data_IF_715819585394
#
_entry.id   IF_715819585394
#
_cell.length_a   1.000
_cell.length_b   1.000
_cell.length_c   1.000
_cell.angle_alpha   90.00
_cell.angle_beta   90.00
_cell.angle_gamma   90.00
#
_symmetry.space_group_name_H-M   'P 1'
#
loop_
_entity.id
_entity.type
_entity.pdbx_description
1 polymer ?
#
# COMPACT_ATOMS: atom_id res chain seq x y z
N UNK A 1 -36.13 15.37 2.27
CA UNK A 1 -35.11 15.05 0.63
C UNK A 1 -35.13 15.14 -0.49
N UNK A 2 -34.91 16.17 -0.71
CA UNK A 2 -35.08 16.77 -2.35
C UNK A 2 -33.42 16.40 -2.96
N UNK A 3 -33.37 15.38 -3.81
CA UNK A 3 -32.03 15.71 -4.78
C UNK A 3 -32.55 15.96 -5.96
N UNK A 4 -31.41 16.85 -6.60
CA UNK A 4 -30.96 17.27 -7.89
C UNK A 4 -29.78 17.00 -8.19
N UNK A 5 -29.72 16.13 -9.41
CA UNK A 5 -28.63 16.09 -10.45
C UNK A 5 -28.89 16.66 -11.51
N UNK A 6 -27.60 17.91 -11.25
CA UNK A 6 -27.16 18.87 -12.32
C UNK A 6 -26.46 18.08 -13.47
N UNK A 7 -26.92 17.40 -14.64
CA UNK A 7 -26.00 16.47 -16.11
C UNK A 7 -25.61 18.02 -16.93
N UNK A 8 -24.73 18.46 -16.79
CA UNK A 8 -24.28 19.67 -17.59
C UNK A 8 -23.99 18.81 -18.82
N UNK A 9 -24.82 18.59 -20.09
CA UNK A 9 -23.72 18.03 -21.47
C UNK A 9 -23.89 19.37 -22.30
N UNK A 10 -23.17 19.99 -22.82
CA UNK A 10 -22.99 20.81 -23.83
C UNK A 10 -22.72 19.83 -24.93
N UNK A 11 -23.57 20.10 -26.09
CA UNK A 11 -23.30 18.79 -27.30
C UNK A 11 -22.60 19.28 -28.37
N UNK A 12 -22.32 18.83 -29.40
CA UNK A 12 -22.08 18.74 -30.78
C UNK A 12 -22.23 17.48 -31.54
N UNK A 13 -23.38 17.09 -32.90
CA UNK A 13 -23.50 16.50 -33.64
C UNK A 13 -24.41 15.15 -33.36
N UNK A 14 -25.59 15.18 -34.11
CA UNK A 14 -26.32 14.39 -34.33
C UNK A 14 -26.59 12.96 -34.98
N UNK A 15 -27.28 12.11 -34.08
CA UNK A 15 -27.80 11.41 -35.30
C UNK A 15 -29.23 10.65 -34.39
N UNK A 16 -30.47 10.61 -34.87
CA UNK A 16 -31.78 10.02 -34.04
C UNK A 16 -31.81 8.35 -34.23
N UNK A 17 -32.06 7.98 -32.75
CA UNK A 17 -32.90 7.17 -32.48
C UNK A 17 -32.95 7.14 -30.98
N UNK A 18 -34.41 6.82 -30.28
CA UNK A 18 -35.58 5.88 -29.28
C UNK A 18 -35.68 6.90 -28.19
N UNK A 19 -36.80 7.11 -27.60
CA UNK A 19 -37.57 7.55 -26.63
C UNK A 19 -36.89 7.72 -25.48
N UNK A 20 -36.39 8.72 -24.55
CA UNK A 20 -36.06 8.51 -23.24
C UNK A 20 -37.58 8.10 -22.45
N UNK A 21 -37.49 6.87 -21.45
CA UNK A 21 -37.98 7.20 -20.52
C UNK A 21 -37.17 7.46 -19.08
N UNK A 22 -37.91 8.33 -18.78
CA UNK A 22 -37.90 8.92 -17.19
C UNK A 22 -37.91 7.82 -16.32
N UNK A 23 -36.89 7.58 -15.65
CA UNK A 23 -36.70 6.94 -14.56
C UNK A 23 -36.61 7.61 -13.04
N UNK A 24 -38.08 7.16 -12.76
CA UNK A 24 -37.61 7.97 -11.14
C UNK A 24 -37.56 6.39 -10.35
N UNK A 25 -36.56 7.02 -9.39
CA UNK A 25 -35.73 6.35 -8.37
C UNK A 25 -36.48 6.76 -7.42
N UNK A 26 -37.52 5.84 -6.93
CA UNK A 26 -38.01 5.37 -5.74
C UNK A 26 -37.18 4.58 -4.65
N UNK A 27 -36.59 5.30 -3.75
CA UNK A 27 -36.53 4.66 -2.08
C UNK A 27 -38.08 4.22 -1.77
N UNK A 28 -38.02 2.81 -2.02
CA UNK A 28 -38.70 1.90 -1.18
C UNK A 28 -38.60 2.27 0.17
N UNK A 29 -39.61 2.41 1.29
CA UNK A 29 -39.08 2.18 2.61
C UNK A 29 -39.35 1.13 3.14
N UNK A 30 -38.68 0.32 3.81
CA UNK A 30 -38.39 -0.70 4.86
C UNK A 30 -39.33 -0.73 5.49
N UNK A 31 -40.61 -1.93 5.53
CA UNK A 31 -41.74 -1.87 6.38
C UNK A 31 -41.21 -2.13 7.89
N UNK A 32 -42.21 -1.87 8.76
CA UNK A 32 -41.60 -2.74 9.96
C UNK A 32 -42.49 -4.06 10.38
N UNK A 33 -41.68 -5.53 10.45
CA UNK A 33 -42.64 -6.68 10.45
C UNK A 33 -42.70 -6.33 11.94
N UNK A 34 -44.22 -6.35 12.62
CA UNK A 34 -44.49 -6.56 14.24
C UNK A 34 -44.57 -7.74 13.76
N UNK A 35 -44.38 -8.39 14.89
CA UNK A 35 -45.01 -10.01 14.75
C UNK A 35 -46.00 -10.01 16.38
N UNK A 36 -47.02 -11.00 15.31
CA UNK A 36 -47.94 -11.19 16.75
C UNK A 36 -48.06 -11.89 17.62
N UNK A 37 -48.00 -11.84 19.07
CA UNK A 37 -47.73 -12.51 19.84
C UNK A 37 -48.87 -13.49 20.43
N UNK A 38 -48.72 -14.46 20.79
CA UNK A 38 -49.05 -15.31 22.39
C UNK A 38 -48.40 -16.62 22.53
N UNK A 39 -48.33 -17.10 23.78
CA UNK A 39 -48.22 -16.40 25.24
C UNK A 39 -48.11 -17.49 26.15
N UNK A 40 -47.67 -17.17 27.61
CA UNK A 40 -47.22 -17.75 28.98
C UNK A 40 -46.09 -18.88 28.80
N UNK A 41 -44.84 -19.07 29.38
CA UNK A 41 -45.52 -18.95 31.16
C UNK A 41 -43.95 -18.71 31.96
N UNK A 42 -43.87 -18.48 33.04
CA UNK A 42 -42.97 -17.91 34.11
C UNK A 42 -42.12 -18.83 34.66
N UNK A 43 -41.30 -18.32 35.30
CA UNK A 43 -40.54 -19.01 36.38
C UNK A 43 -38.81 -19.48 36.50
N UNK A 44 -37.89 -19.05 37.17
CA UNK A 44 -37.80 -18.21 38.62
C UNK A 44 -36.53 -17.94 39.12
N UNK A 45 -36.42 -17.04 40.48
CA UNK A 45 -35.18 -16.40 40.92
C UNK A 45 -34.39 -15.71 40.52
N UNK A 46 -34.20 -13.99 40.68
CA UNK A 46 -33.81 -13.71 42.01
C UNK A 46 -31.77 -14.04 42.27
N UNK A 47 -31.17 -12.79 42.94
CA UNK A 47 -31.04 -12.14 43.83
C UNK A 47 -30.24 -10.93 43.58
N UNK A 48 -30.02 -9.50 43.67
CA UNK A 48 -29.23 -8.28 43.80
C UNK A 48 -27.58 -8.56 43.66
N UNK A 49 -26.93 -7.51 44.06
CA UNK A 49 -26.70 -6.28 44.74
C UNK A 49 -25.67 -5.82 44.19
N UNK A 50 -26.31 -4.19 44.46
CA UNK A 50 -25.69 -2.53 44.29
C UNK A 50 -24.59 -2.84 45.19
N UNK A 51 -23.46 -2.61 45.22
CA UNK A 51 -22.63 -1.66 45.95
C UNK A 51 -21.83 -0.58 45.07
N UNK A 52 -21.87 1.00 45.68
CA UNK A 52 -21.01 2.29 45.45
C UNK A 52 -19.74 2.09 46.27
N UNK A 53 -18.50 1.95 45.63
CA UNK A 53 -18.14 3.53 46.11
C UNK A 53 -16.42 3.45 45.88
N UNK A 54 -16.68 4.87 45.25
CA UNK A 54 -14.87 5.66 45.39
C UNK A 54 -13.91 5.35 45.86
N UNK A 55 -12.77 5.13 45.46
CA UNK A 55 -11.66 5.73 46.42
C UNK A 55 -10.38 6.49 45.11
N UNK A 56 -10.40 7.94 45.25
CA UNK A 56 -9.18 9.07 45.30
C UNK A 56 -7.95 8.58 46.01
N UNK A 57 -7.28 8.82 45.61
CA UNK A 57 -6.07 9.88 46.23
C UNK A 57 -4.84 10.69 45.71
N UNK A 58 -4.96 11.95 46.16
CA UNK A 58 -4.43 12.65 45.48
C UNK A 58 -2.75 13.15 46.57
N UNK A 59 -1.78 13.59 45.71
CA UNK A 59 -0.63 14.52 46.05
C UNK A 59 -0.32 15.48 46.04
N UNK A 60 0.55 16.06 46.66
CA UNK A 60 0.18 17.58 45.78
C UNK A 60 1.90 17.91 45.75
N UNK A 61 2.65 18.84 44.60
CA UNK A 61 3.57 19.17 44.50
C UNK A 61 5.03 19.26 43.94
N UNK A 62 5.57 19.86 43.03
CA UNK A 62 5.65 20.92 42.47
C UNK A 62 6.82 21.01 41.58
N UNK A 63 6.50 21.53 40.10
CA UNK A 63 7.15 22.43 39.36
C UNK A 63 7.73 21.87 38.47
N UNK A 64 7.52 23.40 37.43
CA UNK A 64 8.55 23.44 36.05
C UNK A 64 7.38 23.28 34.37
N UNK A 65 6.56 24.01 34.55
CA UNK A 65 5.83 23.22 32.69
C UNK A 65 6.85 23.46 31.62
N UNK A 66 6.51 22.68 30.88
CA UNK A 66 7.24 22.79 29.35
C UNK A 66 6.52 21.51 28.41
N UNK A 67 4.95 21.58 27.99
CA UNK A 67 4.65 19.96 27.53
C UNK A 67 4.62 20.93 25.91
N UNK A 68 5.04 20.06 24.91
CA UNK A 68 5.43 20.31 23.48
C UNK A 68 4.32 20.16 23.01
N UNK A 69 3.58 21.09 22.47
CA UNK A 69 2.32 20.83 21.29
C UNK A 69 2.75 20.46 19.87
N UNK A 70 1.72 19.57 20.15
CA UNK A 70 1.85 19.24 17.99
C UNK A 70 1.01 20.39 17.52
N UNK A 71 1.57 20.93 16.03
CA UNK A 71 0.92 21.18 15.04
C UNK A 71 -0.26 21.73 14.93
N UNK A 72 -0.97 22.82 15.31
CA UNK A 72 -2.18 23.24 14.63
C UNK A 72 -1.65 23.40 13.44
N UNK A 73 -2.67 22.82 12.47
CA UNK A 73 -2.98 23.51 11.36
C UNK A 73 -4.26 24.48 10.90
N UNK A 74 -3.59 25.90 11.00
CA UNK A 74 -4.48 26.84 11.15
C UNK A 74 -5.46 27.16 10.15
N UNK A 75 -6.88 27.29 10.33
CA UNK A 75 -7.71 27.71 9.94
C UNK A 75 -7.24 29.17 9.47
N UNK A 76 -7.16 29.67 7.99
CA UNK A 76 -6.88 30.92 7.43
C UNK A 76 -8.06 31.38 7.43
N UNK A 77 -9.24 32.15 8.05
CA UNK A 77 -10.30 32.87 8.33
C UNK A 77 -9.72 34.47 7.60
N UNK A 78 -10.03 35.05 6.66
CA UNK A 78 -9.62 36.54 6.20
C UNK A 78 -10.74 37.02 6.73
N UNK A 79 -10.58 38.17 8.19
CA UNK A 79 -11.59 39.08 8.40
C UNK A 79 -11.22 40.33 7.80
N UNK A 80 -11.75 41.00 7.01
CA UNK A 80 -11.79 42.23 6.46
C UNK A 80 -13.05 43.10 7.74
N UNK A 81 -12.07 44.35 8.34
CA UNK A 81 -13.10 44.88 8.99
C UNK A 81 -13.37 46.15 8.28
N UNK A 82 -14.33 46.23 7.31
CA UNK A 82 -15.02 47.87 6.81
C UNK A 82 -15.69 48.52 8.20
N UNK A 83 -15.01 49.64 8.53
CA UNK A 83 -16.18 50.68 9.12
C UNK A 83 -17.25 51.27 8.07
N UNK A 84 -18.36 51.72 8.55
CA UNK A 84 -19.44 52.31 7.99
C UNK A 84 -20.56 52.27 7.34
N UNK A 85 -21.31 51.83 8.41
CA UNK A 85 -22.89 52.29 8.17
C UNK A 85 -23.61 51.87 6.37
N UNK A 86 -24.62 51.24 6.66
CA UNK A 86 -26.11 51.02 6.62
C UNK A 86 -26.35 49.89 6.46
N UNK A 87 -27.84 49.44 6.97
CA UNK A 87 -28.80 48.75 6.89
C UNK A 87 -28.79 47.76 5.42
N UNK A 88 -28.77 47.03 5.35
CA UNK A 88 -29.76 46.33 4.51
C UNK A 88 -29.42 44.76 4.75
N UNK A 89 -30.78 44.11 5.47
CA UNK A 89 -30.96 42.32 5.46
C UNK A 89 -30.28 41.74 3.93
N UNK A 90 -29.30 41.26 4.05
CA UNK A 90 -28.89 40.28 2.67
C UNK A 90 -28.61 38.41 3.67
N UNK A 91 -29.89 37.65 3.59
CA UNK A 91 -30.16 36.84 3.29
C UNK A 91 -29.28 35.84 3.97
N UNK A 92 -29.15 35.22 4.55
CA UNK A 92 -28.06 33.90 4.79
C UNK A 92 -28.30 32.46 4.47
N UNK A 93 -28.71 32.21 3.16
CA UNK A 93 -29.32 31.56 2.22
C UNK A 93 -27.94 30.60 1.76
N UNK A 94 -26.69 30.57 2.53
CA UNK A 94 -25.75 29.58 1.98
C UNK A 94 -25.33 29.12 2.81
N UNK A 95 -25.96 28.69 3.81
CA UNK A 95 -25.05 28.81 5.29
C UNK A 95 -25.90 26.81 5.29
N UNK A 96 -26.44 26.46 4.97
CA UNK A 96 -27.19 25.05 4.77
C UNK A 96 -27.08 23.98 3.41
N UNK A 97 -26.53 24.54 2.99
CA UNK A 97 -26.30 23.63 1.46
C UNK A 97 -24.48 22.79 1.83
N UNK A 98 -24.45 21.48 1.01
CA UNK A 98 -23.13 20.42 0.89
C UNK A 98 -23.36 19.85 -0.30
N UNK A 99 -21.97 19.38 -0.41
CA UNK A 99 -21.71 18.88 -1.78
C UNK A 99 -20.68 17.79 -1.51
N UNK A 100 -21.15 16.36 -2.14
CA UNK A 100 -20.42 14.96 -2.47
C UNK A 100 -19.64 14.95 -3.76
N UNK A 101 -18.02 14.83 -4.03
CA UNK A 101 -17.62 14.56 -4.97
C UNK A 101 -16.91 13.35 -4.93
N UNK A 102 -17.12 12.78 -6.00
CA UNK A 102 -16.33 11.55 -6.37
C UNK A 102 -14.95 11.89 -6.79
N UNK A 103 -14.34 10.74 -7.01
CA UNK A 103 -12.97 10.58 -7.70
C UNK A 103 -13.00 11.18 -9.13
N UNK A 104 -14.19 10.87 -9.77
CA UNK A 104 -14.99 10.87 -10.85
C UNK A 104 -15.28 12.06 -11.56
N UNK A 105 -14.96 13.51 -10.31
CA UNK A 105 -15.48 14.50 -10.53
C UNK A 105 -17.65 14.37 -11.04
N UNK A 106 -17.57 13.50 -10.47
CA UNK A 106 -19.71 13.50 -10.12
C UNK A 106 -19.62 14.20 -9.08
N UNK A 107 -20.82 15.21 -8.97
CA UNK A 107 -21.15 15.87 -8.09
C UNK A 107 -22.62 15.91 -7.82
N UNK A 108 -22.74 15.57 -6.57
CA UNK A 108 -24.03 15.73 -5.92
C UNK A 108 -24.45 16.84 -4.61
N UNK A 109 -25.53 17.27 -5.14
CA UNK A 109 -25.57 18.83 -3.57
C UNK A 109 -26.79 18.45 -3.09
N UNK A 110 -26.61 18.37 -1.96
CA UNK A 110 -27.26 18.43 -0.96
C UNK A 110 -27.75 19.70 0.02
N UNK A 111 -29.01 19.84 0.30
CA UNK A 111 -29.71 21.09 1.07
C UNK A 111 -29.97 20.45 2.73
N UNK A 112 -29.49 21.17 4.00
CA UNK A 112 -30.56 20.62 4.90
C UNK A 112 -31.35 21.85 5.29
N UNK A 113 -32.25 21.26 6.44
CA UNK A 113 -33.24 22.36 6.48
C UNK A 113 -32.55 23.48 7.89
N UNK A 114 -31.25 23.71 8.31
CA UNK A 114 -30.52 24.44 9.03
C UNK A 114 -29.36 24.14 9.20
N UNK A 115 -27.92 25.09 9.75
CA UNK A 115 -26.68 24.79 9.72
C UNK A 115 -26.22 23.72 10.50
N UNK A 116 -27.01 23.66 11.79
CA UNK A 116 -26.92 22.23 12.71
C UNK A 116 -26.78 21.17 11.92
N UNK A 117 -27.81 20.74 11.67
CA UNK A 117 -28.21 19.43 10.97
C UNK A 117 -27.73 19.14 9.71
N UNK A 118 -26.96 20.45 8.46
CA UNK A 118 -25.89 20.35 7.81
C UNK A 118 -24.64 19.47 8.50
N UNK A 119 -23.95 19.98 9.55
CA UNK A 119 -22.73 19.58 10.40
C UNK A 119 -22.82 18.36 10.91
N UNK A 120 -24.19 17.60 11.31
CA UNK A 120 -24.18 16.55 11.76
C UNK A 120 -24.32 15.77 10.76
N UNK A 121 -25.15 16.04 9.61
CA UNK A 121 -25.17 15.23 8.11
C UNK A 121 -23.72 14.99 7.47
N UNK A 122 -22.79 15.93 7.35
CA UNK A 122 -21.51 16.15 7.16
C UNK A 122 -20.70 15.25 8.05
N UNK A 123 -20.92 14.92 9.37
CA UNK A 123 -20.09 14.19 10.14
C UNK A 123 -20.35 12.74 10.29
N UNK A 124 -21.78 12.70 10.09
CA UNK A 124 -22.62 11.07 9.83
C UNK A 124 -22.01 10.72 8.36
N UNK A 125 -21.66 11.21 7.30
CA UNK A 125 -21.37 10.83 5.71
C UNK A 125 -19.70 10.27 6.09
N UNK A 126 -18.99 11.28 6.58
CA UNK A 126 -17.60 11.37 6.96
C UNK A 126 -17.45 10.03 7.38
N UNK A 127 -17.86 9.97 9.07
CA UNK A 127 -17.91 8.96 9.86
C UNK A 127 -18.61 7.34 8.77
N UNK A 128 -19.33 7.40 8.65
CA UNK A 128 -19.72 6.02 7.54
C UNK A 128 -18.71 5.95 6.30
N UNK A 129 -18.17 7.07 5.70
CA UNK A 129 -16.97 6.88 4.67
C UNK A 129 -15.81 6.19 5.62
N UNK A 130 -15.29 6.70 6.64
CA UNK A 130 -14.66 5.93 7.10
C UNK A 130 -15.08 4.71 8.17
N UNK A 131 -15.76 4.32 8.55
CA UNK A 131 -16.32 3.11 9.25
C UNK A 131 -16.20 2.51 7.68
N UNK A 132 -16.78 2.59 6.21
CA UNK A 132 -16.57 1.38 4.93
C UNK A 132 -15.36 1.13 4.46
N UNK A 133 -15.00 2.39 4.99
CA UNK A 133 -13.04 2.25 4.94
C UNK A 133 -12.26 0.80 5.77
N UNK A 134 -12.86 0.99 6.86
CA UNK A 134 -12.52 0.16 8.03
C UNK A 134 -13.24 -1.26 8.27
N UNK A 135 -14.24 -1.23 7.89
CA UNK A 135 -15.44 -2.60 7.85
C UNK A 135 -15.25 -3.41 6.66
N UNK A 136 -14.56 -2.85 5.44
CA UNK A 136 -14.44 -4.52 4.84
C UNK A 136 -13.22 -4.91 5.12
N UNK A 137 -12.88 -5.02 6.67
CA UNK A 137 -11.81 -5.97 6.52
C UNK A 137 -11.86 -7.16 7.55
N UNK A 138 -13.88 -7.11 7.99
CA UNK A 138 -14.38 -7.89 8.39
C UNK A 138 -15.57 -9.18 7.91
N UNK A 139 -14.58 -10.45 7.24
CA UNK A 139 -15.33 -11.65 7.68
C UNK A 139 -14.25 -12.85 8.05
N UNK A 140 -13.84 -13.04 9.36
CA UNK A 140 -13.16 -14.52 10.17
C UNK A 140 -11.88 -14.93 9.56
N UNK A 141 -11.16 -14.05 9.58
CA UNK A 141 -9.53 -14.80 10.56
C UNK A 141 -8.42 -13.61 11.00
N UNK A 142 -8.73 -12.56 10.58
CA UNK A 142 -7.79 -11.50 11.29
C UNK A 142 -6.61 -11.45 12.77
N UNK A 143 -7.64 -12.14 13.73
CA UNK A 143 -7.24 -11.66 14.88
C UNK A 143 -5.57 -12.19 15.71
N UNK A 144 -4.98 -12.88 14.47
CA UNK A 144 -3.99 -13.44 15.29
C UNK A 144 -2.53 -12.92 13.92
N UNK A 145 -2.26 -13.03 12.75
CA UNK A 145 -2.20 -11.89 11.68
C UNK A 145 -1.99 -10.52 12.14
N UNK A 146 -3.12 -9.98 12.22
CA UNK A 146 -2.58 -8.53 12.76
C UNK A 146 -1.12 -8.18 13.55
N UNK A 147 -0.87 -8.40 14.68
CA UNK A 147 -0.09 -8.34 15.49
C UNK A 147 1.56 -8.43 14.70
N UNK A 148 1.66 -9.35 13.87
CA UNK A 148 2.75 -10.21 13.42
C UNK A 148 3.22 -9.01 12.23
N UNK A 149 1.97 -8.70 11.66
CA UNK A 149 2.14 -7.89 10.35
C UNK A 149 2.62 -5.86 11.44
N UNK A 150 2.43 -5.91 12.10
CA UNK A 150 2.73 -4.76 12.24
C UNK A 150 4.64 -4.80 13.11
N UNK A 151 4.50 -5.75 13.54
CA UNK A 151 6.00 -6.25 14.18
C UNK A 151 6.99 -6.31 12.53
N UNK A 152 6.64 -6.51 11.70
CA UNK A 152 6.84 -7.17 10.05
C UNK A 152 7.26 -5.50 9.57
N UNK A 153 6.01 -5.06 9.46
CA UNK A 153 6.54 -3.24 9.45
C UNK A 153 7.37 -2.06 10.14
N UNK A 154 7.42 -2.74 11.03
CA UNK A 154 8.25 -2.09 11.83
C UNK A 154 9.91 -2.65 11.91
N UNK A 155 9.67 -3.63 11.65
CA UNK A 155 11.21 -4.40 11.36
C UNK A 155 11.62 -3.72 9.37
N UNK A 156 10.41 -3.59 8.88
CA UNK A 156 10.89 -2.97 7.25
C UNK A 156 11.15 -1.02 7.44
N UNK A 157 10.65 -0.75 8.56
CA UNK A 157 10.82 0.62 8.81
C UNK A 157 12.13 1.15 9.43
N UNK A 158 12.52 -0.15 10.27
CA UNK A 158 13.86 0.69 11.60
C UNK A 158 14.38 -0.37 11.15
N UNK A 159 14.78 -1.20 10.37
CA UNK A 159 16.13 -2.33 10.37
C UNK A 159 16.51 -2.09 8.75
N UNK A 160 15.74 -1.79 7.59
CA UNK A 160 16.40 -1.79 6.38
C UNK A 160 16.64 -0.39 5.83
N UNK A 161 18.03 -0.49 5.64
CA UNK A 161 19.08 0.63 5.48
C UNK A 161 18.25 1.63 3.94
N UNK A 162 17.96 2.90 4.71
CA UNK A 162 17.54 4.50 4.17
C UNK A 162 15.60 4.48 4.33
N UNK A 163 14.94 3.40 4.95
CA UNK A 163 13.72 3.57 5.03
C UNK A 163 13.09 3.92 5.96
N UNK A 164 14.09 4.69 6.85
CA UNK A 164 13.37 5.93 7.80
C UNK A 164 12.95 6.98 6.71
N UNK A 165 13.54 7.51 5.60
CA UNK A 165 13.19 8.80 4.79
C UNK A 165 12.41 8.29 3.33
N UNK A 166 11.99 9.14 2.83
CA UNK A 166 11.44 8.48 1.34
C UNK A 166 12.28 9.02 0.38
N UNK A 167 12.10 7.52 -0.07
CA UNK A 167 13.10 7.36 -1.43
C UNK A 167 13.25 8.40 -2.62
N UNK A 168 12.40 9.05 -2.75
CA UNK A 168 12.73 10.09 -3.97
C UNK A 168 12.30 11.59 -3.38
N UNK A 169 11.95 12.12 -2.37
CA UNK A 169 12.14 13.68 -1.54
C UNK A 169 12.79 13.38 0.19
N UNK A 170 13.22 12.37 0.32
CA UNK A 170 13.46 12.26 2.03
C UNK A 170 12.53 12.98 2.60
N UNK A 171 11.58 12.96 2.78
CA UNK A 171 10.41 13.10 3.55
C UNK A 171 10.34 11.69 4.72
N UNK A 172 10.69 12.30 5.88
CA UNK A 172 11.02 11.66 7.02
C UNK A 172 9.52 10.68 7.29
N UNK A 173 9.68 9.18 8.08
CA UNK A 173 8.55 8.61 7.95
C UNK A 173 7.43 7.66 7.03
N UNK A 174 8.16 7.59 5.88
CA UNK A 174 7.17 7.25 4.61
C UNK A 174 6.23 6.03 5.03
N UNK A 175 5.39 5.93 5.08
CA UNK A 175 4.30 4.96 5.07
C UNK A 175 3.40 4.12 4.14
N UNK A 176 4.22 4.44 3.00
CA UNK A 176 3.95 4.00 1.68
C UNK A 176 5.19 3.14 0.82
N UNK A 177 4.74 2.28 0.26
CA UNK A 177 5.48 1.78 -0.35
C UNK A 177 5.53 0.97 -2.40
N UNK A 178 6.43 0.56 -2.94
CA UNK A 178 6.41 0.38 -3.87
C UNK A 178 7.01 -0.95 -3.97
N UNK A 179 6.08 -2.20 -3.97
CA UNK A 179 6.49 -3.66 -3.63
C UNK A 179 7.84 -4.44 -5.12
N UNK A 180 7.32 -3.86 -6.11
CA UNK A 180 8.24 -4.52 -7.19
C UNK A 180 9.39 -3.46 -7.42
N UNK A 181 9.82 -2.25 -7.05
CA UNK A 181 10.78 -1.45 -6.65
C UNK A 181 11.51 -2.02 -5.61
N UNK A 182 10.87 -2.36 -4.47
CA UNK A 182 11.87 -2.62 -3.03
C UNK A 182 11.67 -1.45 -2.14
N UNK A 183 11.29 -0.73 -2.02
CA UNK A 183 11.29 0.48 -1.72
C UNK A 183 10.38 1.60 -1.33
N UNK A 184 10.38 2.31 -0.11
CA UNK A 184 9.67 3.49 0.82
C UNK A 184 9.46 4.30 0.45
N UNK A 185 8.24 4.89 0.59
CA UNK A 185 7.95 6.61 0.43
C UNK A 185 6.78 7.15 0.77
N UNK A 186 6.73 8.26 1.12
CA UNK A 186 5.77 9.20 1.36
C UNK A 186 4.34 9.27 0.69
N UNK A 187 3.37 9.62 1.45
CA UNK A 187 1.83 9.18 0.99
C UNK A 187 1.92 10.53 -0.51
N UNK A 188 2.31 11.81 -0.33
CA UNK A 188 2.79 12.21 -1.67
C UNK A 188 3.62 11.72 -2.79
N UNK A 189 4.82 11.38 -2.53
CA UNK A 189 5.43 10.45 -3.84
C UNK A 189 4.70 8.92 -3.64
N UNK A 190 3.58 8.42 -3.03
CA UNK A 190 3.04 7.01 -3.53
C UNK A 190 2.18 7.55 -4.30
N UNK A 191 1.36 9.06 -4.66
CA UNK A 191 0.10 9.34 -5.58
C UNK A 191 1.06 10.02 -6.96
N UNK A 192 2.14 9.91 -6.80
CA UNK A 192 2.82 9.91 -8.14
C UNK A 192 3.41 8.53 -8.55
N UNK A 193 3.46 7.93 -8.00
CA UNK A 193 3.81 6.31 -8.39
C UNK A 193 2.60 5.55 -8.47
N UNK A 194 1.54 6.02 -8.32
CA UNK A 194 0.33 5.44 -9.06
C UNK A 194 -0.27 5.93 -10.05
N UNK A 195 0.18 7.21 -10.43
CA UNK A 195 -0.08 7.52 -12.02
C UNK A 195 0.99 7.11 -13.30
N UNK A 196 2.37 6.47 -12.57
CA UNK A 196 3.36 5.43 -13.81
C UNK A 196 2.66 4.28 -13.79
N UNK A 197 1.53 3.80 -13.46
CA UNK A 197 0.79 3.05 -13.50
C UNK A 197 1.39 0.99 -12.76
N UNK A 198 0.90 -0.21 -12.75
CA UNK A 198 1.71 -1.22 -11.71
C UNK A 198 2.07 -2.30 -12.54
N UNK A 199 2.92 -1.64 -14.12
CA UNK A 199 3.70 -2.20 -14.47
C UNK A 199 4.77 -1.51 -14.02
N UNK A 200 4.97 -0.58 -13.97
CA UNK A 200 6.06 0.44 -13.04
C UNK A 200 6.06 0.19 -12.19
N UNK A 201 5.19 0.67 -11.21
CA UNK A 201 5.11 0.71 -9.98
C UNK A 201 4.01 -0.05 -8.93
N UNK A 202 4.25 -0.87 -8.11
CA UNK A 202 3.23 -1.16 -7.40
C UNK A 202 2.91 -0.80 -5.82
N UNK A 203 2.01 -0.09 -5.94
CA UNK A 203 1.88 0.67 -4.57
C UNK A 203 0.81 0.02 -3.83
N UNK A 204 1.81 0.08 -2.37
CA UNK A 204 1.02 -0.70 -1.49
C UNK A 204 1.37 0.47 0.12
N UNK A 205 0.20 0.59 1.16
CA UNK A 205 0.87 1.16 2.35
C UNK A 205 0.98 -0.65 3.37
N UNK A 206 2.26 0.23 4.57
CA UNK A 206 2.58 -0.56 5.04
C UNK A 206 1.70 -0.55 6.39
N UNK A 207 0.57 0.26 6.39
CA UNK A 207 -0.02 -0.04 7.48
C UNK A 207 -1.82 -0.47 7.27
N UNK A 208 -2.51 -0.92 6.19
CA UNK A 208 -3.21 -0.41 6.15
C UNK A 208 -3.46 -1.70 4.65
N UNK A 209 -2.50 -2.41 4.08
CA UNK A 209 -2.64 -3.69 2.89
C UNK A 209 -2.04 -4.84 3.87
N UNK A 210 -2.35 -5.61 3.62
CA UNK A 210 -1.52 -7.64 3.87
C UNK A 210 -0.61 -7.73 3.30
N UNK A 211 0.69 -7.99 3.93
CA UNK A 211 2.08 -8.39 3.70
C UNK A 211 2.05 -9.77 3.66
N UNK A 212 2.23 -10.53 3.00
CA UNK A 212 2.79 -12.17 2.24
C UNK A 212 3.98 -11.85 2.50
N UNK A 213 4.47 -13.33 2.96
CA UNK A 213 5.34 -13.61 3.20
C UNK A 213 6.62 -12.86 2.14
N UNK A 214 6.45 -13.33 0.78
CA UNK A 214 7.00 -13.21 -0.80
C UNK A 214 6.95 -11.24 -0.67
N UNK A 215 5.64 -10.84 -0.74
CA UNK A 215 6.32 -9.36 -0.55
C UNK A 215 7.06 -8.55 0.74
N UNK A 216 7.09 -9.27 1.72
CA UNK A 216 7.96 -8.72 2.82
C UNK A 216 9.01 -9.00 2.61
N UNK A 217 9.37 -10.11 2.36
CA UNK A 217 11.18 -10.60 1.87
C UNK A 217 11.81 -9.55 0.94
N UNK A 218 11.07 -9.04 -0.17
CA UNK A 218 11.56 -7.86 -0.59
C UNK A 218 11.64 -6.42 -0.26
N UNK A 219 10.95 -6.29 0.75
CA UNK A 219 10.79 -4.96 0.94
C UNK A 219 11.91 -5.32 2.48
N UNK A 220 12.61 -6.99 2.67
CA UNK A 220 13.02 -6.66 3.84
C UNK A 220 15.02 -7.35 2.87
N UNK A 221 14.57 -7.39 1.73
CA UNK A 221 16.30 -7.23 1.38
C UNK A 221 16.90 -6.51 -0.20
N UNK A 222 15.63 -5.43 -0.34
CA UNK A 222 16.09 -4.08 -1.01
C UNK A 222 16.21 -2.97 0.14
N UNK A 223 14.98 -2.20 0.05
CA UNK A 223 15.41 -0.70 0.97
C UNK A 223 15.74 0.18 0.21
N UNK A 224 15.46 1.21 0.63
CA UNK A 224 15.73 2.55 -0.17
C UNK A 224 17.07 2.98 -0.72
N UNK A 225 18.22 2.49 0.43
CA UNK A 225 19.58 2.85 0.60
C UNK A 225 19.74 1.87 -0.95
N UNK A 226 19.78 0.06 -0.80
CA UNK A 226 20.38 0.13 -1.97
C UNK A 226 18.96 0.06 -3.39
N UNK A 227 18.16 0.42 -3.31
CA UNK A 227 17.47 0.85 -4.42
C UNK A 227 17.99 2.39 -5.16
N UNK A 228 18.54 3.65 -4.48
CA UNK A 228 19.05 4.68 -5.07
C UNK A 228 20.34 4.31 -5.12
N UNK A 229 21.13 3.49 -4.91
CA UNK A 229 22.28 3.04 -5.34
C UNK A 229 22.72 2.35 -6.44
N UNK A 230 21.05 2.05 -7.42
CA UNK A 230 20.65 1.64 -8.80
C UNK A 230 20.09 3.05 -9.36
N UNK A 231 19.06 3.47 -8.89
CA UNK A 231 18.11 4.15 -9.42
C UNK A 231 18.62 5.59 -9.44
N UNK A 232 19.48 6.11 -9.01
CA UNK A 232 20.35 7.51 -8.72
C UNK A 232 21.69 7.41 -8.53
N UNK A 233 22.25 6.03 -9.40
CA UNK A 233 23.28 5.69 -9.49
C UNK A 233 24.24 7.18 -10.56
N UNK A 234 23.81 7.34 -11.56
CA UNK A 234 24.17 8.51 -12.49
C UNK A 234 23.27 9.41 -12.36
N UNK A 235 22.78 10.08 -11.56
CA UNK A 235 22.02 11.39 -11.33
C UNK A 235 22.87 12.29 -12.01
N UNK A 236 22.77 13.22 -13.15
CA UNK A 236 23.55 14.18 -14.00
C UNK A 236 23.64 15.61 -13.13
N UNK A 237 25.04 15.76 -12.99
CA UNK A 237 25.11 17.56 -12.95
C UNK A 237 24.43 18.70 -13.00
N UNK A 238 24.34 19.23 -11.98
CA UNK A 238 23.32 20.14 -11.31
C UNK A 238 21.54 19.51 -11.90
N UNK A 239 21.38 18.20 -11.67
CA UNK A 239 20.28 17.97 -11.32
C UNK A 239 19.93 17.84 -9.55
N UNK A 240 18.99 18.16 -9.34
CA UNK A 240 18.96 17.70 -7.84
C UNK A 240 17.65 17.21 -7.41
N UNK A 241 17.82 15.93 -6.43
CA UNK A 241 16.39 15.58 -5.93
C UNK A 241 15.62 16.31 -5.00
N UNK A 242 14.73 16.12 -5.26
CA UNK A 242 13.43 16.94 -4.55
C UNK A 242 13.30 16.71 -3.07
N UNK A 243 12.64 17.96 -2.42
CA UNK A 243 13.20 17.73 -0.93
C UNK A 243 11.69 17.57 -0.58
N UNK A 244 11.51 17.23 0.94
CA UNK A 244 10.46 17.35 1.53
C UNK A 244 9.10 18.79 0.91
N UNK A 245 9.78 19.91 0.76
CA UNK A 245 8.63 21.41 0.78
C UNK A 245 9.09 20.98 -0.60
N UNK A 246 9.58 20.46 -1.45
CA UNK A 246 9.34 20.40 -3.05
C UNK A 246 7.97 21.01 -3.19
N UNK A 247 7.89 21.05 -4.65
CA UNK A 247 6.06 21.05 -5.10
C UNK A 247 6.04 19.46 -5.37
N UNK A 248 4.67 19.46 -6.12
CA UNK A 248 4.21 18.19 -6.61
C UNK A 248 4.70 17.69 -7.70
N UNK A 249 5.17 19.23 -9.13
CA UNK A 249 5.49 18.94 -9.73
C UNK A 249 6.70 18.69 -10.35
N UNK A 250 7.87 19.27 -9.05
CA UNK A 250 8.74 18.67 -8.84
C UNK A 250 9.39 17.14 -8.49
N UNK A 251 8.32 16.47 -7.84
CA UNK A 251 8.92 16.06 -7.38
C UNK A 251 8.29 14.70 -8.71
N UNK A 252 7.02 15.30 -9.13
CA UNK A 252 6.20 14.20 -10.28
C UNK A 252 7.44 13.75 -11.30
N UNK A 253 8.33 15.54 -11.98
CA UNK A 253 9.25 15.02 -12.70
C UNK A 253 10.43 14.12 -12.63
N UNK A 254 10.88 14.86 -10.93
CA UNK A 254 12.08 13.71 -10.50
C UNK A 254 11.05 12.25 -10.64
N UNK A 255 10.70 11.71 -10.51
CA UNK A 255 9.74 10.43 -10.19
C UNK A 255 9.86 9.89 -11.98
N UNK A 256 8.99 10.39 -12.26
CA UNK A 256 9.31 9.76 -14.30
C UNK A 256 10.31 9.53 -14.08
N UNK A 257 11.15 11.37 -14.42
CA UNK A 257 12.74 10.42 -14.76
C UNK A 257 13.91 9.32 -14.09
N UNK A 258 13.21 9.20 -12.83
CA UNK A 258 13.96 8.12 -12.06
C UNK A 258 13.36 6.95 -12.75
N UNK A 259 12.17 6.56 -12.56
CA UNK A 259 11.81 4.95 -13.38
C UNK A 259 10.96 4.92 -14.33
N UNK A 260 10.12 5.77 -15.61
CA UNK A 260 9.91 5.87 -16.32
C UNK A 260 10.54 6.06 -17.53
N UNK A 261 11.43 7.18 -17.25
CA UNK A 261 12.68 7.47 -18.36
C UNK A 261 13.97 6.68 -18.25
N UNK A 262 13.76 5.86 -16.80
CA UNK A 262 15.23 5.97 -16.48
C UNK A 262 16.47 6.49 -16.65
N UNK A 263 16.49 7.52 -16.52
CA UNK A 263 17.57 8.37 -16.44
C UNK A 263 18.85 8.66 -15.87
N UNK A 264 18.43 7.59 -14.86
CA UNK A 264 19.72 7.41 -13.78
C UNK A 264 20.32 6.62 -13.34
N UNK A 265 19.88 4.78 -14.53
CA UNK A 265 20.14 4.03 -14.46
C UNK A 265 21.89 3.91 -14.97
N UNK A 266 22.62 3.28 -14.29
CA UNK A 266 23.88 2.82 -15.20
C UNK A 266 23.72 1.87 -16.50
N UNK A 267 24.18 2.01 -16.98
CA UNK A 267 24.60 0.84 -18.32
C UNK A 267 24.30 -0.75 -17.82
N UNK A 268 23.47 -1.63 -18.16
CA UNK A 268 23.69 -2.88 -17.86
C UNK A 268 25.04 -3.39 -18.14
N UNK A 269 25.71 -4.67 -17.75
CA UNK A 269 26.75 -4.82 -17.87
C UNK A 269 26.95 -5.16 -19.51
N UNK A 270 28.20 -4.60 -20.22
CA UNK A 270 28.35 -5.30 -21.38
C UNK A 270 28.13 -6.36 -21.88
N UNK A 271 28.72 -7.82 -21.13
CA UNK A 271 29.39 -8.92 -21.31
C UNK A 271 28.38 -10.29 -20.60
N UNK A 272 27.65 -10.77 -21.78
CA UNK A 272 26.89 -11.81 -21.88
C UNK A 272 25.38 -11.73 -21.44
N UNK A 273 24.51 -12.67 -22.01
CA UNK A 273 22.96 -12.79 -21.71
C UNK A 273 22.65 -12.24 -20.67
N UNK A 274 21.42 -11.48 -20.43
CA UNK A 274 20.64 -11.16 -19.65
C UNK A 274 20.56 -12.27 -18.35
N UNK A 275 20.23 -13.58 -19.40
CA UNK A 275 19.65 -15.03 -18.39
C UNK A 275 21.05 -15.38 -17.08
N UNK A 276 21.81 -15.31 -17.76
CA UNK A 276 23.08 -15.80 -17.76
C UNK A 276 24.20 -15.02 -16.39
N UNK A 277 23.58 -13.02 -16.59
CA UNK A 277 24.12 -12.81 -15.39
C UNK A 277 23.18 -12.80 -14.77
N UNK A 278 21.91 -12.56 -14.70
CA UNK A 278 20.88 -12.72 -13.59
C UNK A 278 21.15 -13.99 -12.66
N UNK A 279 21.71 -15.08 -13.11
CA UNK A 279 21.93 -16.30 -12.74
C UNK A 279 23.37 -16.38 -11.70
N UNK A 280 24.17 -15.80 -12.74
CA UNK A 280 25.31 -15.19 -11.91
C UNK A 280 25.07 -14.29 -10.37
N UNK A 281 24.03 -13.39 -10.43
CA UNK A 281 23.78 -12.51 -9.17
C UNK A 281 23.20 -13.12 -8.42
N UNK A 282 22.43 -14.14 -9.03
CA UNK A 282 21.57 -15.14 -8.11
C UNK A 282 22.77 -15.83 -7.32
N UNK A 283 23.90 -16.25 -8.00
CA UNK A 283 24.44 -17.43 -7.16
C UNK A 283 25.47 -16.59 -6.17
N UNK A 284 25.68 -14.93 -6.11
CA UNK A 284 26.67 -14.49 -5.61
C UNK A 284 25.28 -13.42 -4.62
N UNK A 285 24.02 -13.96 -4.33
CA UNK A 285 22.68 -12.62 -3.99
C UNK A 285 23.84 -11.45 -4.05
N UNK A 286 23.68 -10.74 -5.28
CA UNK A 286 24.21 -10.00 -6.06
C UNK A 286 22.71 -8.56 -5.98
N UNK A 287 22.06 -9.02 -4.92
CA UNK A 287 20.67 -8.02 -5.37
C UNK A 287 20.72 -6.43 -5.59
N UNK A 288 21.54 -5.82 -6.22
CA UNK A 288 22.13 -4.80 -6.75
C UNK A 288 22.24 -4.71 -8.00
N UNK A 289 22.94 -5.65 -8.61
CA UNK A 289 23.10 -6.31 -9.88
C UNK A 289 21.62 -7.17 -10.57
N UNK A 290 20.93 -7.89 -9.41
CA UNK A 290 19.44 -7.94 -9.87
C UNK A 290 18.59 -6.92 -10.33
N UNK A 291 18.62 -6.31 -9.04
CA UNK A 291 17.90 -4.94 -9.42
C UNK A 291 18.30 -4.35 -10.79
N UNK A 292 19.56 -3.72 -11.07
CA UNK A 292 19.74 -3.11 -12.42
C UNK A 292 19.56 -4.06 -13.43
N UNK A 293 19.72 -5.28 -13.54
CA UNK A 293 19.64 -5.92 -14.77
C UNK A 293 17.89 -6.56 -14.74
N UNK A 294 17.07 -6.33 -14.13
CA UNK A 294 15.38 -6.38 -14.02
C UNK A 294 15.22 -5.26 -14.37
N UNK A 295 15.55 -4.11 -14.40
CA UNK A 295 15.47 -2.68 -14.59
C UNK A 295 15.70 -2.42 -15.92
N UNK A 296 16.37 -3.05 -16.56
CA UNK A 296 16.98 -2.93 -17.96
C UNK A 296 16.18 -4.12 -19.03
N UNK A 297 15.71 -5.24 -18.46
CA UNK A 297 15.09 -6.63 -18.89
C UNK A 297 14.33 -6.65 -19.75
N UNK A 298 13.67 -7.48 -20.82
CA UNK A 298 12.58 -7.65 -21.09
C UNK A 298 11.86 -8.95 -20.71
N UNK A 299 10.44 -9.41 -20.74
CA UNK A 299 10.23 -10.71 -20.57
C UNK A 299 10.41 -11.63 -21.06
N UNK A 300 11.09 -11.36 -22.13
CA UNK A 300 11.69 -12.06 -22.95
C UNK A 300 12.75 -12.89 -22.69
N UNK A 301 13.91 -11.54 -22.10
CA UNK A 301 14.93 -11.80 -21.54
C UNK A 301 15.04 -12.86 -20.18
N UNK A 302 14.05 -12.06 -19.46
CA UNK A 302 13.71 -12.90 -18.00
C UNK A 302 13.48 -14.43 -18.25
N UNK A 303 12.79 -14.84 -19.04
CA UNK A 303 12.48 -15.81 -19.53
C UNK A 303 13.33 -16.91 -20.07
N UNK A 304 14.78 -16.49 -20.80
CA UNK A 304 15.50 -16.74 -21.70
C UNK A 304 15.92 -18.35 -21.40
N UNK A 305 16.19 -19.14 -21.55
CA UNK A 305 17.41 -19.97 -21.30
C UNK A 305 18.89 -19.39 -20.69
N UNK A 306 19.44 -19.76 -20.05
CA UNK A 306 20.40 -19.51 -19.28
C UNK A 306 21.71 -19.54 -20.22
N UNK A 307 21.87 -20.71 -21.06
CA UNK A 307 22.83 -20.83 -22.39
C UNK A 307 22.06 -21.70 -23.23
N UNK A 308 22.59 -22.08 -24.41
CA UNK A 308 22.29 -23.36 -25.04
C UNK A 308 22.42 -24.66 -24.53
N UNK A 309 23.72 -25.04 -23.16
CA UNK A 309 23.38 -25.90 -22.59
C UNK A 309 23.06 -26.63 -21.41
N UNK A 310 22.10 -25.37 -20.82
CA UNK A 310 21.62 -25.14 -19.57
C UNK A 310 20.34 -24.64 -19.90
N UNK A 311 19.29 -25.26 -20.19
CA UNK A 311 17.85 -24.40 -20.43
C UNK A 311 17.08 -24.21 -19.60
N UNK A 312 17.09 -24.11 -18.13
CA UNK A 312 16.98 -23.68 -17.25
C UNK A 312 16.84 -21.97 -17.48
N UNK A 313 15.57 -21.17 -16.56
CA UNK A 313 15.58 -20.46 -16.72
C UNK A 313 16.20 -19.42 -14.88
N UNK A 314 16.21 -18.13 -15.09
CA UNK A 314 17.03 -17.45 -13.65
C UNK A 314 15.97 -17.79 -12.77
N UNK A 315 14.25 -18.50 -13.06
CA UNK A 315 13.57 -18.41 -12.28
C UNK A 315 13.60 -20.03 -11.53
N UNK A 316 14.26 -20.92 -12.38
CA UNK A 316 14.30 -22.24 -11.67
C UNK A 316 15.71 -21.77 -11.36
N UNK A 317 16.62 -21.25 -10.91
CA UNK A 317 17.74 -21.13 -10.29
C UNK A 317 17.26 -20.37 -9.19
N UNK A 318 17.17 -19.44 -9.57
CA UNK A 318 16.26 -18.62 -8.11
C UNK A 318 15.50 -19.69 -6.83
N UNK A 319 14.83 -20.38 -7.39
CA UNK A 319 14.14 -21.69 -7.08
C UNK A 319 14.84 -22.44 -6.03
N UNK A 320 16.20 -23.17 -6.91
CA UNK A 320 16.93 -23.83 -6.64
C UNK A 320 17.35 -23.30 -5.38
N UNK A 321 17.80 -21.98 -5.36
CA UNK A 321 18.78 -21.84 -4.22
C UNK A 321 17.89 -21.40 -3.08
N UNK A 322 16.24 -20.95 -3.22
CA UNK A 322 15.73 -21.16 -1.97
C UNK A 322 15.55 -19.40 -1.71
N UNK A 323 16.01 -18.62 -2.35
CA UNK A 323 15.69 -17.31 -1.91
C UNK A 323 14.30 -16.30 -2.76
N UNK A 324 13.16 -16.28 -1.81
CA UNK A 324 12.12 -16.25 -1.93
C UNK A 324 12.11 -14.98 -1.93
N UNK A 325 12.72 -13.84 -1.79
CA UNK A 325 13.09 -12.55 -2.22
C UNK A 325 13.21 -12.01 -4.08
N UNK A 326 14.18 -13.11 -4.62
CA UNK A 326 15.01 -12.83 -5.69
C UNK A 326 13.49 -13.55 -6.63
N UNK A 327 12.90 -14.77 -6.11
CA UNK A 327 11.82 -15.29 -6.70
C UNK A 327 10.58 -14.48 -7.18
N UNK A 328 9.89 -13.67 -5.94
CA UNK A 328 9.06 -13.10 -5.93
C UNK A 328 9.81 -11.91 -7.31
N UNK A 329 10.66 -11.04 -7.04
CA UNK A 329 11.19 -9.62 -8.10
C UNK A 329 10.77 -10.87 -9.10
N UNK A 330 11.77 -11.88 -9.63
CA UNK A 330 11.47 -12.48 -10.62
C UNK A 330 10.14 -12.45 -11.33
N UNK A 331 9.00 -12.99 -10.27
CA UNK A 331 7.42 -13.18 -10.60
C UNK A 331 6.98 -11.88 -11.43
N UNK A 332 7.80 -10.90 -10.50
CA UNK A 332 6.89 -9.29 -10.58
C UNK A 332 7.40 -8.46 -12.08
N UNK A 333 8.42 -8.92 -12.50
CA UNK A 333 9.06 -8.57 -13.59
C UNK A 333 8.78 -10.41 -14.73
N UNK A 334 7.63 -10.60 -14.97
CA UNK A 334 6.86 -11.41 -15.84
C UNK A 334 7.87 -12.87 -16.08
N UNK A 335 8.40 -13.06 -15.21
CA UNK A 335 9.37 -14.74 -14.91
C UNK A 335 7.68 -16.13 -15.07
N UNK A 336 8.10 -16.63 -16.01
CA UNK A 336 7.04 -17.18 -16.49
C UNK A 336 7.41 -18.74 -15.20
N UNK A 337 6.49 -18.70 -14.28
CA UNK A 337 6.24 -19.70 -13.21
C UNK A 337 6.24 -21.53 -13.88
N UNK A 338 5.29 -21.41 -15.21
CA UNK A 338 5.16 -22.58 -15.69
C UNK A 338 5.85 -23.50 -16.70
N UNK A 339 6.94 -22.24 -16.59
CA UNK A 339 7.92 -23.08 -17.41
C UNK A 339 8.91 -24.04 -17.47
N UNK A 340 9.03 -25.04 -17.85
CA UNK A 340 10.06 -26.43 -17.70
C UNK A 340 11.63 -26.07 -18.06
N UNK A 341 12.38 -26.97 -17.14
CA UNK A 341 14.05 -26.95 -17.48
C UNK A 341 14.23 -28.16 -19.18
N UNK A 342 15.13 -28.48 -19.38
CA UNK A 342 15.31 -29.90 -20.23
C UNK A 342 14.98 -30.91 -19.66
N UNK A 343 15.54 -31.18 -18.13
CA UNK A 343 14.43 -32.60 -17.19
C UNK A 343 13.45 -32.59 -17.44
N UNK A 344 12.35 -31.60 -17.43
CA UNK A 344 10.95 -31.48 -17.08
C UNK A 344 10.28 -30.84 -16.11
N UNK A 345 11.43 -30.72 -15.37
CA UNK A 345 11.17 -29.85 -14.09
C UNK A 345 10.34 -28.86 -13.64
N UNK A 346 9.99 -28.50 -13.00
CA UNK A 346 8.81 -27.06 -13.04
C UNK A 346 10.04 -26.07 -11.89
N UNK A 347 9.50 -24.94 -11.75
CA UNK A 347 10.25 -24.16 -10.68
C UNK A 347 9.74 -24.95 -9.58
N UNK A 348 8.14 -24.97 -8.81
CA UNK A 348 7.91 -25.78 -7.74
C UNK A 348 8.69 -27.09 -7.36
N UNK A 349 9.19 -28.05 -8.50
CA UNK A 349 10.14 -29.16 -8.53
C UNK A 349 11.54 -28.70 -7.67
N UNK A 350 12.17 -27.54 -8.35
CA UNK A 350 13.42 -27.09 -7.75
C UNK A 350 12.92 -26.22 -6.33
N UNK A 351 12.15 -25.62 -6.04
CA UNK A 351 11.97 -25.16 -4.69
C UNK A 351 11.85 -26.04 -3.94
N UNK A 352 10.58 -27.31 -4.03
CA UNK A 352 10.49 -28.47 -3.43
C UNK A 352 12.18 -29.63 -2.67
N UNK A 353 12.66 -29.01 -3.74
CA UNK A 353 13.94 -30.28 -3.87
C UNK A 353 14.78 -28.60 -2.59
N UNK A 354 15.03 -27.66 -2.53
CA UNK A 354 15.42 -26.42 -1.30
C UNK A 354 14.88 -27.24 -0.43
N UNK A 355 13.76 -26.81 -0.53
CA UNK A 355 13.14 -26.91 1.42
C UNK A 355 13.65 -28.39 1.72
N UNK A 356 13.70 -29.40 0.81
CA UNK A 356 14.27 -30.47 1.24
C UNK A 356 15.70 -30.46 2.04
N UNK A 357 16.39 -29.77 1.33
CA UNK A 357 17.97 -29.30 1.54
C UNK A 357 18.21 -28.33 2.66
N UNK A 358 16.83 -27.83 3.22
CA UNK A 358 16.84 -27.07 4.02
C UNK A 358 16.52 -27.42 5.10
N UNK A 359 15.55 -28.49 5.29
CA UNK A 359 15.20 -29.22 6.16
C UNK A 359 15.99 -30.27 6.93
N UNK A 360 16.61 -31.32 6.12
CA UNK A 360 18.18 -31.90 6.45
C UNK A 360 18.91 -31.39 7.27
N UNK A 361 19.54 -29.70 7.18
CA UNK A 361 20.28 -28.71 7.40
C UNK A 361 20.17 -28.25 8.69
N UNK A 362 18.74 -27.86 8.94
CA UNK A 362 18.53 -27.38 10.37
C UNK A 362 18.50 -29.08 11.30
N UNK A 363 17.88 -30.31 10.89
CA UNK A 363 18.20 -31.55 11.45
C UNK A 363 19.66 -31.84 12.28
N UNK A 364 20.79 -31.41 11.20
CA UNK A 364 22.20 -31.46 11.17
C UNK A 364 22.73 -30.50 12.52
N UNK A 365 21.73 -29.24 12.20
CA UNK A 365 22.32 -28.22 13.33
C UNK A 365 21.52 -28.32 14.76
N UNK A 366 20.74 -29.24 14.79
CA UNK A 366 20.45 -29.68 16.46
C UNK A 366 21.38 -30.26 17.12
N UNK A 367 22.30 -30.82 16.20
CA UNK A 367 23.97 -31.47 16.49
C UNK A 367 24.56 -30.75 17.55
N UNK A 368 24.59 -29.00 17.36
CA UNK A 368 25.48 -28.21 18.30
C UNK A 368 26.75 -27.78 17.17
N UNK A 369 26.27 -26.90 16.11
CA UNK A 369 27.00 -25.97 15.32
C UNK A 369 26.23 -24.60 14.90
N UNK A 370 26.49 -23.59 15.26
CA UNK A 370 25.91 -22.68 15.41
C UNK A 370 27.13 -22.19 13.79
N UNK A 371 26.34 -22.26 12.61
CA UNK A 371 26.85 -21.01 11.45
C UNK A 371 26.32 -19.58 11.23
N UNK A 372 26.90 -19.10 11.18
CA UNK A 372 25.87 -17.73 10.63
C UNK A 372 26.17 -17.90 8.89
N UNK A 373 25.24 -18.37 8.47
CA UNK A 373 25.04 -17.88 6.60
C UNK A 373 23.30 -17.70 6.59
N UNK A 374 22.86 -16.55 6.16
CA UNK A 374 21.58 -15.99 5.56
C UNK A 374 21.59 -16.34 4.65
N UNK A 375 21.79 -17.74 4.07
CA UNK A 375 21.03 -18.59 2.79
C UNK A 375 19.93 -19.36 2.82
N UNK A 376 19.67 -20.43 3.62
CA UNK A 376 18.05 -21.25 3.60
C UNK A 376 17.67 -21.35 5.06
N UNK A 377 16.78 -20.43 5.15
CA UNK A 377 15.66 -20.13 5.87
C UNK A 377 14.50 -21.33 5.74
N UNK A 378 14.20 -22.29 6.44
CA UNK A 378 13.17 -23.21 6.19
C UNK A 378 11.93 -22.21 5.98
N UNK A 379 11.74 -21.54 6.76
CA UNK A 379 10.58 -20.72 6.64
C UNK A 379 10.63 -19.86 5.02
N UNK A 380 11.69 -19.31 4.57
CA UNK A 380 11.58 -18.43 3.27
C UNK A 380 11.32 -19.82 2.21
N UNK A 381 12.13 -21.18 2.25
CA UNK A 381 11.76 -22.55 1.29
C UNK A 381 10.26 -22.63 1.09
N UNK A 382 9.58 -22.70 2.37
CA UNK A 382 8.25 -22.83 3.24
C UNK A 382 7.46 -22.40 2.22
N UNK A 383 7.41 -21.25 2.75
CA UNK A 383 6.69 -20.02 1.66
C UNK A 383 6.97 -19.99 0.26
N UNK A 384 8.04 -19.93 -0.13
CA UNK A 384 8.37 -20.57 -1.54
C UNK A 384 7.90 -21.45 -2.29
N UNK A 385 7.58 -22.58 -1.95
CA UNK A 385 6.65 -23.65 -2.12
C UNK A 385 5.33 -23.32 -2.23
N UNK A 386 4.88 -22.40 -1.61
CA UNK A 386 3.50 -22.39 -1.32
C UNK A 386 3.30 -20.89 -2.29
N UNK A 387 4.17 -19.87 -2.73
CA UNK A 387 3.86 -18.91 -3.81
C UNK A 387 3.64 -20.04 -4.69
N UNK A 388 4.76 -20.87 -5.32
CA UNK A 388 4.63 -21.55 -6.70
C UNK A 388 3.80 -22.34 -6.84
N UNK A 389 2.84 -22.84 -5.78
CA UNK A 389 1.94 -23.63 -5.37
C UNK A 389 0.66 -23.43 -5.38
N UNK A 390 -0.07 -22.35 -5.27
CA UNK A 390 -1.02 -21.17 -5.28
C UNK A 390 -0.82 -20.80 -7.00
#
# INVERSE_FOLDING_TARGET
>A
IKAHANGLTEGLGGLSLAKEKKEKVLLTAYDTLREPGKSNSQTSGDEGIALSNSNSQTFINSDSAKEAQTPNVKKRHRRMKSSGVKNNEYDDSDGFEFYIVSLGNKQWHFEAANSEERDEWVTAIEQEIFKTLQGNESTKSKQQNSSTDMASMQLVRNRVPGNSHCVDCDAPNPEWASLNLGIVMCIECSGVHRNLGSHISKVRSLGLDEWPPGHLSVMLAVGNSLANSVWEANVPRGRVKPTPGSSREEKEAWIRSKYEGKEFLPAPPQAGHVAQQLTEAIFRPDMRNIILLLAHATPEQVNAPINARDLRTPLHVACGVGNLAIVQLLIWYNANIKQIDQDGRSCLTHAREALAVAATSVKANSSGVQQHHHQYSLEATTALVELLGG
#
